data_IF_076185101102
#
_entry.id   IF_076185101102
#
_cell.length_a   1.000
_cell.length_b   1.000
_cell.length_c   1.000
_cell.angle_alpha   90.00
_cell.angle_beta   90.00
_cell.angle_gamma   90.00
#
_symmetry.space_group_name_H-M   'P 1'
#
loop_
_entity.id
_entity.type
_entity.pdbx_description
1 polymer ?
#
# COMPACT_ATOMS: atom_id res chain seq x y z
N UNK A 1 -10.43 -16.92 -32.56
CA UNK A 1 -10.66 -15.77 -31.57
C UNK A 1 -8.99 -15.34 -32.09
N UNK A 2 -8.33 -14.48 -32.60
CA UNK A 2 -6.96 -14.35 -32.74
C UNK A 2 -6.25 -13.91 -30.90
N UNK A 3 -5.67 -14.35 -30.23
CA UNK A 3 -5.10 -13.83 -29.21
C UNK A 3 -4.30 -12.66 -29.24
N UNK A 4 -4.93 -11.46 -28.18
CA UNK A 4 -4.47 -9.55 -28.90
C UNK A 4 -2.51 -10.09 -28.72
N UNK A 5 -2.07 -9.63 -30.23
CA UNK A 5 -0.77 -9.87 -30.45
C UNK A 5 0.09 -9.50 -28.69
N UNK A 6 0.93 -10.41 -28.62
CA UNK A 6 2.06 -10.08 -27.48
C UNK A 6 2.59 -8.74 -27.94
N UNK A 7 1.81 -7.81 -27.11
CA UNK A 7 2.96 -6.23 -26.70
C UNK A 7 4.41 -6.53 -26.87
N UNK A 8 5.63 -6.23 -27.41
CA UNK A 8 7.03 -6.80 -27.74
C UNK A 8 7.16 -5.64 -26.33
N UNK A 9 8.15 -6.77 -25.34
CA UNK A 9 8.69 -5.98 -24.13
C UNK A 9 9.68 -5.05 -24.80
N UNK A 10 9.96 -3.83 -24.05
CA UNK A 10 11.23 -3.64 -23.74
C UNK A 10 12.16 -4.24 -23.36
N UNK A 11 13.50 -4.10 -23.33
CA UNK A 11 14.25 -5.23 -22.69
C UNK A 11 14.66 -4.36 -21.20
N UNK A 12 14.84 -5.16 -20.36
CA UNK A 12 15.06 -4.23 -19.27
C UNK A 12 16.39 -4.04 -18.95
N UNK A 13 16.47 -2.83 -19.23
CA UNK A 13 17.79 -2.15 -19.46
C UNK A 13 17.47 -0.23 -18.76
N UNK A 14 18.04 -0.35 -17.29
CA UNK A 14 17.46 0.89 -16.61
C UNK A 14 18.18 2.57 -17.64
N UNK A 15 19.31 2.43 -17.78
CA UNK A 15 19.87 3.13 -18.47
C UNK A 15 19.32 4.13 -19.63
N UNK A 16 18.57 3.27 -20.59
CA UNK A 16 17.90 3.08 -22.24
C UNK A 16 16.49 3.95 -21.77
N UNK A 17 15.99 3.61 -20.51
CA UNK A 17 14.41 3.37 -20.15
C UNK A 17 14.78 5.08 -19.26
N UNK A 18 15.55 5.36 -18.86
CA UNK A 18 15.85 6.76 -18.23
C UNK A 18 15.89 7.37 -19.47
N UNK A 19 16.55 6.95 -20.48
CA UNK A 19 16.83 8.38 -21.78
C UNK A 19 15.06 8.39 -22.18
N UNK A 20 14.48 7.55 -22.00
CA UNK A 20 13.13 7.46 -22.49
C UNK A 20 11.78 8.19 -21.71
N UNK A 21 12.57 8.24 -20.71
CA UNK A 21 11.61 8.81 -19.64
C UNK A 21 12.01 10.32 -19.62
N UNK A 22 13.21 10.54 -19.96
CA UNK A 22 13.12 12.17 -20.02
C UNK A 22 12.90 13.32 -21.15
N UNK A 23 12.60 12.22 -22.07
CA UNK A 23 12.05 12.77 -23.16
C UNK A 23 10.67 12.85 -23.17
N UNK A 24 9.60 12.65 -21.87
CA UNK A 24 8.51 12.46 -21.65
C UNK A 24 8.14 13.61 -20.68
N UNK A 25 7.23 13.34 -19.98
CA UNK A 25 6.77 14.16 -18.79
C UNK A 25 7.15 13.46 -17.67
N UNK A 26 6.76 13.86 -16.09
CA UNK A 26 7.50 13.84 -15.02
C UNK A 26 6.74 12.54 -14.20
N UNK A 27 5.68 12.38 -14.23
CA UNK A 27 4.89 11.42 -14.09
C UNK A 27 4.70 10.04 -13.62
N UNK A 28 5.18 9.18 -13.41
CA UNK A 28 5.87 7.41 -13.99
C UNK A 28 5.59 6.34 -12.95
N UNK A 29 3.96 5.91 -13.59
CA UNK A 29 3.96 4.03 -12.58
C UNK A 29 4.63 3.01 -13.21
N UNK A 30 5.24 2.73 -12.05
CA UNK A 30 5.61 1.06 -11.89
C UNK A 30 4.74 0.67 -11.59
N UNK A 31 3.77 -0.57 -12.59
CA UNK A 31 2.62 -1.77 -12.29
C UNK A 31 3.35 -2.76 -12.78
N UNK A 32 2.77 -3.85 -11.69
CA UNK A 32 2.92 -5.14 -12.63
C UNK A 32 3.10 -5.81 -10.87
N UNK A 33 2.76 -7.47 -11.26
CA UNK A 33 2.94 -8.11 -9.81
C UNK A 33 3.85 -7.97 -8.55
N UNK A 34 3.70 -8.73 -7.65
CA UNK A 34 4.36 -8.79 -6.69
C UNK A 34 5.95 -9.59 -6.98
N UNK A 35 7.30 -8.96 -6.35
CA UNK A 35 8.32 -9.84 -6.61
C UNK A 35 8.86 -9.19 -7.86
N UNK A 36 7.88 -8.88 -8.80
CA UNK A 36 8.26 -8.51 -10.39
C UNK A 36 9.36 -7.47 -10.43
N UNK A 37 10.09 -7.26 -9.79
CA UNK A 37 11.24 -5.82 -9.88
C UNK A 37 10.96 -4.54 -9.98
N UNK A 38 9.61 -4.39 -9.56
CA UNK A 38 9.52 -2.59 -9.23
C UNK A 38 9.96 -1.87 -8.57
N UNK A 39 10.05 -2.09 -7.22
CA UNK A 39 11.49 -1.42 -6.35
C UNK A 39 12.44 -1.67 -6.62
N UNK A 40 13.22 -2.48 -7.49
CA UNK A 40 14.34 -2.47 -7.85
C UNK A 40 14.71 -1.86 -8.92
N UNK A 41 13.74 -2.14 -9.68
CA UNK A 41 13.69 -0.74 -11.30
C UNK A 41 13.80 0.35 -10.88
N UNK A 42 12.89 1.32 -9.64
CA UNK A 42 12.75 2.23 -9.37
C UNK A 42 14.04 2.85 -8.63
N UNK A 43 14.61 1.95 -7.83
CA UNK A 43 16.21 2.04 -7.44
C UNK A 43 17.23 2.69 -8.74
N UNK A 44 16.99 1.49 -9.61
CA UNK A 44 17.86 1.95 -10.65
C UNK A 44 17.69 3.00 -11.71
N UNK A 45 16.43 2.98 -12.13
CA UNK A 45 16.25 4.48 -12.36
C UNK A 45 16.59 5.82 -11.79
N UNK A 46 16.57 5.84 -10.59
CA UNK A 46 16.88 7.04 -9.91
C UNK A 46 18.21 7.13 -9.77
N UNK A 47 19.17 5.67 -9.86
CA UNK A 47 20.51 5.99 -9.79
C UNK A 47 21.01 6.58 -11.23
N UNK A 48 20.36 6.35 -12.27
CA UNK A 48 20.42 6.48 -13.53
C UNK A 48 20.52 7.99 -13.99
N UNK A 49 19.02 8.36 -13.46
CA UNK A 49 18.76 9.53 -13.12
C UNK A 49 19.59 10.33 -13.04
N UNK A 50 19.82 10.18 -11.43
CA UNK A 50 20.85 11.27 -10.61
C UNK A 50 22.11 11.25 -11.52
N UNK A 51 22.87 10.05 -11.69
CA UNK A 51 23.81 10.40 -12.96
C UNK A 51 24.30 11.63 -13.71
N UNK A 52 22.35 11.62 -14.61
CA UNK A 52 22.03 12.45 -15.54
C UNK A 52 21.57 14.16 -14.94
N UNK A 53 22.12 14.80 -13.33
CA UNK A 53 21.75 15.55 -12.71
C UNK A 53 20.45 15.78 -12.63
N UNK A 54 19.33 14.69 -12.72
CA UNK A 54 17.99 15.00 -12.29
C UNK A 54 17.64 14.20 -11.02
N UNK A 55 16.60 15.50 -10.36
CA UNK A 55 16.44 15.10 -9.19
C UNK A 55 15.14 14.18 -9.37
N UNK A 56 15.16 13.18 -8.93
CA UNK A 56 14.21 11.89 -8.56
C UNK A 56 13.60 11.97 -7.21
N UNK A 57 12.41 12.04 -7.41
CA UNK A 57 11.23 12.02 -6.47
C UNK A 57 10.68 10.16 -6.07
N UNK A 58 10.25 10.11 -5.15
CA UNK A 58 9.24 8.40 -5.54
C UNK A 58 8.84 8.47 -4.09
N UNK A 59 7.33 7.82 -4.53
CA UNK A 59 6.33 7.46 -3.95
C UNK A 59 6.57 5.92 -3.70
N UNK A 60 6.51 5.42 -2.77
CA UNK A 60 6.23 3.79 -2.47
C UNK A 60 5.16 3.64 -2.25
N UNK A 61 4.21 3.29 -2.54
CA UNK A 61 2.32 2.89 -2.11
C UNK A 61 2.41 1.73 -1.84
N UNK A 62 3.43 0.43 -1.54
CA UNK A 62 3.05 -0.47 -1.03
C UNK A 62 3.38 -0.67 0.38
N UNK A 63 1.96 -0.58 1.28
CA UNK A 63 2.40 -0.46 3.20
C UNK A 63 3.09 -1.54 2.95
N UNK A 64 2.15 -2.63 2.47
CA UNK A 64 2.96 -4.27 2.92
C UNK A 64 4.63 -4.83 2.85
N UNK A 65 4.98 -3.94 2.03
CA UNK A 65 6.29 -4.29 1.60
C UNK A 65 7.31 -3.67 0.96
N UNK A 66 7.29 -1.93 1.26
CA UNK A 66 7.90 -1.16 0.34
C UNK A 66 9.26 -1.08 0.60
N UNK A 67 9.68 -0.56 -1.05
CA UNK A 67 10.81 -0.30 -0.84
C UNK A 67 11.81 0.66 -0.18
N UNK A 68 11.65 1.42 0.42
CA UNK A 68 12.13 2.29 1.19
C UNK A 68 10.90 2.84 2.13
N UNK A 69 11.75 3.37 3.66
CA UNK A 69 10.12 4.15 4.11
C UNK A 69 9.25 2.76 5.15
N UNK A 70 8.70 3.50 5.85
CA UNK A 70 7.81 2.07 6.87
C UNK A 70 6.59 1.15 6.40
N UNK A 71 6.38 0.20 6.70
CA UNK A 71 5.51 -0.56 6.47
C UNK A 71 3.93 -0.21 7.45
N UNK A 72 2.93 -0.34 6.85
CA UNK A 72 1.97 0.19 7.42
C UNK A 72 1.33 2.07 6.91
N UNK A 73 1.98 2.57 5.69
CA UNK A 73 2.28 3.54 4.77
C UNK A 73 2.48 3.75 3.73
N UNK A 74 1.87 5.38 3.26
CA UNK A 74 2.76 5.52 2.08
C UNK A 74 3.95 6.16 2.06
N UNK A 75 5.10 6.45 1.66
CA UNK A 75 6.21 6.82 2.00
C UNK A 75 6.64 7.87 0.55
N UNK A 76 6.57 8.50 1.03
CA UNK A 76 7.76 10.14 0.03
C UNK A 76 8.93 10.22 0.24
N UNK A 77 10.05 10.06 -0.93
CA UNK A 77 11.48 10.14 -0.85
C UNK A 77 12.16 10.91 -1.68
N UNK A 78 13.00 11.07 -1.87
CA UNK A 78 13.81 11.65 -2.72
C UNK A 78 15.45 11.01 -3.18
N UNK A 79 16.10 10.53 -4.03
CA UNK A 79 17.04 10.08 -4.16
C UNK A 79 18.27 10.80 -4.26
N UNK A 80 18.94 10.82 -2.76
CA UNK A 80 20.29 11.37 -2.70
C UNK A 80 21.09 10.42 -1.89
N UNK A 81 22.68 10.66 -2.74
CA UNK A 81 23.79 9.79 -2.34
C UNK A 81 23.52 8.30 -2.13
N UNK A 82 22.81 8.13 -3.35
CA UNK A 82 22.50 6.39 -3.71
C UNK A 82 21.50 5.75 -3.08
N UNK A 83 20.84 6.32 -2.52
CA UNK A 83 19.96 5.99 -1.15
C UNK A 83 18.49 6.90 -1.34
N UNK A 84 17.49 6.20 -1.01
CA UNK A 84 16.40 7.16 -0.38
C UNK A 84 16.45 8.07 0.66
N UNK A 85 16.16 8.96 0.31
CA UNK A 85 15.81 9.92 1.98
C UNK A 85 14.37 10.20 2.10
N UNK A 86 13.53 9.50 3.09
CA UNK A 86 11.80 9.82 3.43
C UNK A 86 11.82 11.38 3.69
N UNK A 87 11.08 11.79 3.00
CA UNK A 87 11.01 13.18 3.41
C UNK A 87 9.25 12.86 4.18
N UNK A 88 8.68 12.18 3.70
CA UNK A 88 6.92 12.14 4.50
C UNK A 88 6.24 10.84 4.10
N UNK A 89 5.76 10.88 5.50
CA UNK A 89 4.64 9.51 5.00
C UNK A 89 3.48 9.72 5.17
N UNK A 90 2.50 8.94 4.81
CA UNK A 90 1.24 9.05 5.51
C UNK A 90 0.59 7.47 6.10
N UNK A 91 0.15 7.73 7.10
CA UNK A 91 0.09 6.34 7.90
C UNK A 91 -1.56 5.97 7.14
N UNK A 92 -1.44 4.36 6.85
CA UNK A 92 -2.13 3.64 6.34
C UNK A 92 -3.15 2.64 7.60
N UNK A 93 -2.11 2.33 8.33
CA UNK A 93 -2.35 1.17 9.86
C UNK A 93 -2.55 -0.16 9.01
N UNK A 94 -2.50 -0.43 7.52
CA UNK A 94 -2.48 -1.67 7.40
C UNK A 94 -1.57 -1.93 6.37
N UNK A 95 -1.35 -3.60 6.20
CA UNK A 95 -0.78 -3.97 5.10
C UNK A 95 -1.11 -4.26 4.17
N UNK A 96 -2.61 -4.52 3.79
CA UNK A 96 -3.38 -4.85 2.79
C UNK A 96 -3.65 -3.42 1.80
N UNK A 97 -2.91 -3.51 0.42
CA UNK A 97 -3.14 -2.28 -0.39
C UNK A 97 -4.72 -2.84 -1.26
N UNK A 98 -4.70 -3.88 -1.15
CA UNK A 98 -6.05 -4.05 -1.44
C UNK A 98 -7.56 -4.25 -1.31
N UNK A 99 -7.24 -4.19 0.30
CA UNK A 99 -8.58 -3.73 1.14
C UNK A 99 -8.86 -2.34 1.51
N UNK A 100 -7.39 -1.61 1.38
CA UNK A 100 -8.00 0.20 1.98
C UNK A 100 -7.28 0.85 0.73
N UNK A 101 -8.09 0.42 -0.54
CA UNK A 101 -7.74 1.42 -2.01
C UNK A 101 -8.09 2.26 -1.72
N UNK A 102 -8.94 2.78 -1.12
CA UNK A 102 -9.13 4.54 -0.97
C UNK A 102 -8.18 5.35 -0.04
N UNK A 103 -8.67 4.77 0.86
CA UNK A 103 -7.30 5.63 2.48
C UNK A 103 -6.10 5.43 1.30
N UNK A 104 -5.51 4.34 0.46
CA UNK A 104 -3.91 4.24 -0.14
C UNK A 104 -3.96 5.33 -0.63
N UNK A 105 -5.09 5.64 -1.74
CA UNK A 105 -5.25 6.59 -3.02
C UNK A 105 -5.21 7.76 -2.82
N UNK A 106 -6.17 8.15 -1.57
CA UNK A 106 -6.03 9.31 -0.70
C UNK A 106 -4.64 9.82 -0.39
N UNK A 107 -3.95 9.10 0.13
CA UNK A 107 -2.36 9.15 0.78
C UNK A 107 -1.27 9.63 -0.30
N UNK A 108 -1.47 8.73 -1.04
CA UNK A 108 -0.41 9.17 -2.21
C UNK A 108 -0.80 10.49 -2.91
N UNK A 109 -1.74 10.99 -3.21
CA UNK A 109 -2.55 12.34 -3.55
C UNK A 109 -1.92 13.26 -2.54
N UNK A 110 -2.09 13.14 -1.30
CA UNK A 110 -1.44 13.78 -0.50
C UNK A 110 0.07 14.05 -0.19
N UNK A 111 0.49 12.77 -0.79
CA UNK A 111 1.84 13.05 -0.81
C UNK A 111 2.52 13.62 -2.49
N UNK A 112 1.99 13.44 -3.37
CA UNK A 112 2.11 14.12 -5.02
C UNK A 112 1.61 15.27 -4.09
N UNK A 113 0.93 16.01 -3.67
CA UNK A 113 0.95 17.37 -3.94
C UNK A 113 1.47 18.07 -2.82
N UNK A 114 2.28 17.15 -2.30
CA UNK A 114 3.88 17.52 -1.22
C UNK A 114 5.26 17.55 -1.77
N UNK A 115 5.38 16.96 -3.16
CA UNK A 115 6.49 16.70 -3.76
C UNK A 115 6.33 17.70 -4.34
N UNK A 116 7.79 18.43 -4.20
CA UNK A 116 8.36 19.64 -5.25
C UNK A 116 8.26 19.34 -6.30
N UNK A 117 8.36 20.39 -7.62
CA UNK A 117 8.43 20.05 -8.87
C UNK A 117 10.09 18.95 -9.61
N UNK A 118 9.87 18.36 -10.27
CA UNK A 118 10.45 17.37 -10.33
C UNK A 118 10.16 15.97 -10.97
N UNK A 119 10.98 14.85 -11.04
CA UNK A 119 10.58 14.03 -11.89
C UNK A 119 9.99 12.80 -10.56
N UNK A 120 9.24 12.59 -10.61
CA UNK A 120 8.14 11.24 -10.16
C UNK A 120 8.04 9.98 -10.04
N UNK A 121 8.82 9.33 -9.84
CA UNK A 121 8.58 7.47 -9.34
C UNK A 121 7.15 7.24 -8.64
N UNK A 122 6.38 6.30 -8.91
CA UNK A 122 5.40 5.77 -8.05
C UNK A 122 5.43 4.16 -8.38
N UNK A 123 6.24 3.50 -7.41
CA UNK A 123 6.03 2.41 -6.80
C UNK A 123 4.50 1.78 -6.27
N UNK A 124 4.33 0.75 -7.73
CA UNK A 124 2.45 0.48 -7.10
C UNK A 124 2.81 -0.51 -6.06
N UNK A 125 1.55 -0.70 -5.48
CA UNK A 125 1.32 -2.41 -4.60
C UNK A 125 1.74 -3.32 -5.73
N UNK A 126 1.79 -4.73 -5.49
CA UNK A 126 2.09 -5.91 -6.49
C UNK A 126 0.06 -6.25 -6.51
N UNK A 127 -0.43 -5.73 -6.73
CA UNK A 127 -2.47 -5.53 -6.86
C UNK A 127 -2.63 -5.82 -7.99
N UNK A 128 -2.95 -6.65 -9.02
CA UNK A 128 -3.09 -6.76 -10.27
C UNK A 128 -3.99 -7.34 -10.72
N UNK A 129 -4.92 -7.83 -9.92
CA UNK A 129 -5.76 -9.03 -10.18
C UNK A 129 -7.26 -8.29 -8.91
N UNK A 130 -8.37 -8.76 -10.33
CA UNK A 130 -9.61 -8.40 -9.57
C UNK A 130 -9.93 -6.40 -9.43
N UNK A 131 -10.91 -6.90 -8.99
CA UNK A 131 -11.69 -4.94 -8.57
C UNK A 131 -10.67 -4.65 -7.65
N UNK A 132 -9.62 -4.71 -6.93
CA UNK A 132 -8.56 -4.42 -6.46
C UNK A 132 -7.74 -3.92 -7.03
N UNK A 133 -7.45 -4.31 -7.88
CA UNK A 133 -5.97 -4.58 -8.72
C UNK A 133 -6.61 -3.46 -10.31
N UNK A 134 -7.87 -3.43 -10.58
CA UNK A 134 -8.72 -2.44 -11.57
C UNK A 134 -8.73 -1.23 -10.85
N UNK A 135 -9.24 -0.63 -9.72
CA UNK A 135 -9.69 0.01 -9.00
C UNK A 135 -8.10 1.04 -8.82
N UNK A 136 -7.00 0.29 -8.41
CA UNK A 136 -5.71 1.03 -7.80
C UNK A 136 -5.21 1.54 -9.03
N UNK A 137 -5.13 0.43 -10.62
CA UNK A 137 -4.60 0.72 -11.48
C UNK A 137 -5.46 2.02 -11.97
N UNK A 138 -6.78 2.31 -11.96
CA UNK A 138 -7.17 3.26 -12.92
C UNK A 138 -7.47 4.78 -11.97
N UNK A 139 -7.44 4.11 -10.55
CA UNK A 139 -7.69 5.57 -9.53
C UNK A 139 -6.07 6.24 -9.54
N UNK A 140 -5.11 5.54 -9.66
CA UNK A 140 -3.60 5.81 -9.16
C UNK A 140 -3.11 6.86 -10.74
N UNK A 141 -3.70 6.03 -11.86
CA UNK A 141 -3.47 6.85 -13.16
C UNK A 141 -4.68 8.14 -13.80
N UNK A 142 -5.78 7.90 -13.07
CA UNK A 142 -6.44 9.29 -12.90
C UNK A 142 -6.11 10.46 -11.79
N UNK A 143 -5.88 10.08 -10.18
CA UNK A 143 -5.62 10.85 -9.94
C UNK A 143 -4.27 11.68 -9.53
N UNK A 144 -3.12 10.97 -9.76
CA UNK A 144 -1.69 11.08 -10.14
C UNK A 144 -1.58 11.58 -11.37
N UNK A 145 -2.17 12.29 -12.36
CA UNK A 145 -1.93 12.51 -13.40
C UNK A 145 -0.92 11.52 -13.81
N UNK A 146 -0.95 10.38 -14.11
CA UNK A 146 0.19 9.51 -14.12
C UNK A 146 0.53 10.01 -16.15
N UNK A 147 1.73 9.95 -16.53
CA UNK A 147 1.42 10.11 -17.83
C UNK A 147 2.54 8.99 -18.86
N UNK A 148 3.34 8.41 -17.95
CA UNK A 148 3.85 7.14 -18.56
C UNK A 148 3.53 5.94 -17.33
N UNK A 149 2.95 4.57 -17.63
CA UNK A 149 3.08 3.47 -16.88
C UNK A 149 3.89 2.89 -17.38
N UNK A 150 4.68 1.92 -17.00
CA UNK A 150 5.99 1.30 -16.84
C UNK A 150 5.22 0.07 -16.37
N UNK A 151 5.18 -1.25 -17.53
CA UNK A 151 4.25 -2.13 -16.58
C UNK A 151 5.18 -3.51 -16.77
N UNK A 152 5.80 -4.05 -15.71
CA UNK A 152 6.96 -4.56 -15.91
C UNK A 152 6.53 -6.24 -15.96
N UNK A 153 6.32 -6.80 -16.91
CA UNK A 153 5.72 -8.91 -17.77
C UNK A 153 7.03 -9.49 -17.49
N UNK A 154 6.32 -11.03 -17.70
CA UNK A 154 7.24 -11.77 -17.94
C UNK A 154 6.65 -12.14 -19.47
N UNK A 155 7.93 -12.68 -20.39
CA UNK A 155 7.62 -12.99 -22.33
C UNK A 155 6.03 -14.03 -22.15
N UNK A 156 6.21 -14.63 -20.88
CA UNK A 156 5.36 -15.97 -21.08
C UNK A 156 4.03 -15.78 -20.71
N UNK A 157 3.49 -14.04 -20.17
CA UNK A 157 2.80 -14.16 -19.34
C UNK A 157 2.09 -12.74 -20.43
N UNK A 158 0.41 -13.05 -20.43
CA UNK A 158 -0.04 -11.45 -20.70
C UNK A 158 -0.09 -10.61 -19.71
N UNK A 159 0.12 -9.17 -19.79
CA UNK A 159 0.47 -8.47 -19.33
C UNK A 159 -1.38 -8.13 -18.44
N UNK A 160 -1.21 -7.73 -17.14
CA UNK A 160 -1.90 -7.90 -16.08
C UNK A 160 -3.17 -6.60 -16.40
N UNK A 161 -4.13 -7.10 -15.98
CA UNK A 161 -5.47 -5.82 -16.18
C UNK A 161 -5.22 -4.93 -17.80
N UNK A 162 -5.04 -5.99 -18.68
CA UNK A 162 -4.87 -5.57 -20.20
C UNK A 162 -5.66 -4.69 -20.76
N UNK A 163 -7.19 -4.61 -20.40
CA UNK A 163 -8.05 -3.95 -21.15
C UNK A 163 -7.98 -2.39 -20.07
N UNK A 164 -7.47 -2.71 -18.99
CA UNK A 164 -7.85 -1.45 -18.36
C UNK A 164 -6.80 -0.65 -18.85
N UNK A 165 -5.32 -1.31 -19.11
CA UNK A 165 -4.07 -0.61 -19.48
C UNK A 165 -4.39 0.04 -20.86
N UNK A 166 -4.31 -0.44 -22.16
CA UNK A 166 -5.10 -0.38 -23.16
C UNK A 166 -6.23 1.04 -23.00
N UNK A 167 -6.93 1.49 -21.88
CA UNK A 167 -7.98 2.06 -21.75
C UNK A 167 -7.89 3.81 -21.41
N UNK A 168 -6.20 3.45 -20.83
CA UNK A 168 -5.83 4.58 -19.72
C UNK A 168 -5.38 5.71 -20.44
N UNK A 169 -5.35 5.63 -21.86
CA UNK A 169 -5.51 7.31 -23.00
C UNK A 169 -3.42 7.36 -22.44
N UNK A 170 -2.87 6.58 -21.41
CA UNK A 170 -1.39 7.32 -21.43
C UNK A 170 0.06 6.30 -22.12
N UNK A 171 1.19 6.85 -22.24
CA UNK A 171 1.88 6.35 -22.01
C UNK A 171 1.80 4.76 -21.84
N UNK A 172 1.93 3.77 -21.95
CA UNK A 172 2.52 2.22 -22.07
C UNK A 172 3.64 1.64 -22.53
N UNK A 173 4.92 1.66 -21.42
CA UNK A 173 5.69 0.97 -21.90
C UNK A 173 5.83 -0.53 -21.00
N UNK A 174 5.74 -1.82 -21.97
CA UNK A 174 6.18 -3.03 -21.63
C UNK A 174 7.29 -3.69 -21.25
N UNK A 175 7.46 -3.27 -20.12
CA UNK A 175 9.06 -4.10 -19.56
C UNK A 175 9.05 -5.73 -19.15
N UNK A 176 10.11 -6.14 -19.79
CA UNK A 176 10.83 -7.26 -19.12
C UNK A 176 10.80 -7.15 -17.81
N UNK A 177 10.60 -8.10 -16.96
CA UNK A 177 10.97 -8.66 -15.56
C UNK A 177 12.72 -8.24 -15.62
N UNK A 178 12.73 -7.60 -14.25
CA UNK A 178 13.97 -7.95 -13.74
C UNK A 178 14.62 -9.21 -14.00
N UNK A 179 15.94 -9.93 -14.45
CA UNK A 179 16.18 -11.08 -14.47
C UNK A 179 16.14 -12.06 -13.52
N UNK A 180 16.44 -11.42 -12.24
CA UNK A 180 16.30 -12.40 -10.98
C UNK A 180 15.35 -12.09 -10.22
N UNK A 181 14.41 -11.34 -10.68
CA UNK A 181 13.35 -11.63 -9.86
C UNK A 181 11.95 -12.88 -10.04
N UNK A 182 12.40 -13.01 -8.16
CA UNK A 182 11.68 -13.96 -7.59
C UNK A 182 10.93 -13.29 -7.00
N UNK A 183 9.56 -13.99 -6.41
CA UNK A 183 8.77 -13.52 -5.70
C UNK A 183 9.04 -13.92 -4.30
N UNK A 184 9.52 -12.87 -3.30
CA UNK A 184 10.08 -13.29 -1.88
C UNK A 184 8.86 -13.97 -1.19
N UNK A 185 9.67 -14.86 -0.40
CA UNK A 185 8.55 -16.12 0.01
C UNK A 185 7.96 -15.07 0.98
N UNK A 186 6.59 -15.67 1.51
CA UNK A 186 5.92 -14.96 2.76
C UNK A 186 6.44 -14.07 4.10
N UNK A 187 7.47 -15.46 4.55
CA UNK A 187 8.30 -15.56 5.17
C UNK A 187 8.98 -14.42 5.49
N UNK A 188 9.85 -14.21 4.15
CA UNK A 188 11.08 -13.40 4.19
C UNK A 188 10.75 -11.85 3.97
N UNK A 189 9.38 -12.03 3.43
CA UNK A 189 8.42 -10.36 3.03
C UNK A 189 8.34 -10.51 4.91
N UNK A 190 7.56 -10.60 5.10
CA UNK A 190 7.09 -10.39 6.83
C UNK A 190 8.23 -10.48 7.51
N UNK A 191 9.50 -10.96 7.95
CA UNK A 191 10.46 -10.54 8.36
C UNK A 191 11.20 -9.05 7.89
N UNK A 192 11.19 -8.91 6.97
CA UNK A 192 11.80 -7.73 6.44
C UNK A 192 11.16 -6.15 6.89
N UNK A 193 9.84 -6.31 6.38
CA UNK A 193 8.95 -5.44 6.90
C UNK A 193 9.41 -5.56 8.78
N UNK A 194 9.10 -6.24 9.09
CA UNK A 194 8.90 -6.32 11.14
C UNK A 194 10.78 -5.89 11.73
N UNK A 195 11.27 -6.15 10.94
CA UNK A 195 12.60 -5.55 11.04
C UNK A 195 12.96 -3.76 10.93
N UNK A 196 11.89 -3.62 9.66
CA UNK A 196 11.61 -1.73 9.58
C UNK A 196 11.02 -1.50 10.35
N UNK A 197 9.87 -2.44 10.61
CA UNK A 197 9.38 -1.75 12.17
C UNK A 197 9.83 -1.32 13.09
N UNK A 198 10.57 -2.64 13.64
CA UNK A 198 11.45 -2.51 14.75
C UNK A 198 12.67 -1.33 14.81
N UNK A 199 13.40 -1.17 13.59
CA UNK A 199 14.56 -0.20 13.47
C UNK A 199 13.66 1.18 13.84
N UNK A 200 12.38 1.54 13.03
CA UNK A 200 11.94 2.36 13.62
C UNK A 200 11.49 2.83 14.89
N UNK A 201 11.03 1.91 15.65
CA UNK A 201 10.84 1.91 17.49
C UNK A 201 11.83 1.88 17.82
N UNK A 202 13.26 1.73 17.20
CA UNK A 202 14.01 1.21 18.39
C UNK A 202 14.50 1.93 19.94
N UNK A 203 14.04 3.34 19.64
CA UNK A 203 14.43 5.01 20.19
C UNK A 203 12.71 5.09 20.23
N UNK A 204 11.79 4.66 21.48
CA UNK A 204 10.70 4.99 21.46
C UNK A 204 10.27 5.18 22.95
N UNK A 205 9.46 5.64 23.38
CA UNK A 205 8.52 5.60 24.44
C UNK A 205 7.33 5.60 24.90
N UNK A 206 6.60 5.43 25.75
CA UNK A 206 5.60 5.19 25.99
C UNK A 206 4.75 5.78 26.77
N UNK A 207 3.64 6.13 26.07
CA UNK A 207 2.64 6.76 26.65
C UNK A 207 1.19 6.38 27.17
N UNK A 208 0.36 7.04 28.40
CA UNK A 208 -1.34 6.45 27.95
C UNK A 208 -2.09 7.71 27.82
N UNK A 209 -3.07 7.49 27.40
CA UNK A 209 -4.41 8.21 26.86
C UNK A 209 -5.59 7.22 26.99
N UNK A 210 -6.64 8.57 27.69
CA UNK A 210 -7.76 7.93 28.04
C UNK A 210 -8.41 7.74 26.21
N UNK A 211 -8.78 6.65 26.29
CA UNK A 211 -10.24 6.46 25.20
C UNK A 211 -11.21 7.27 24.69
N UNK A 212 -11.54 8.45 26.06
CA UNK A 212 -12.52 9.17 25.97
C UNK A 212 -12.14 10.57 25.39
N UNK A 213 -10.42 10.57 24.86
CA UNK A 213 -9.88 11.53 24.84
C UNK A 213 -9.58 11.92 23.16
N UNK A 214 -9.69 11.21 22.76
CA UNK A 214 -9.55 10.28 21.26
C UNK A 214 -10.60 9.78 20.64
N UNK A 215 -10.75 10.68 19.16
CA UNK A 215 -11.59 10.44 18.23
C UNK A 215 -10.91 9.41 17.15
N UNK A 216 -11.52 8.34 17.54
CA UNK A 216 -11.17 6.60 17.01
C UNK A 216 -11.33 6.76 15.69
N UNK A 217 -10.53 6.66 14.80
CA UNK A 217 -11.19 6.46 12.99
C UNK A 217 -10.09 4.72 12.37
N UNK A 218 -10.87 4.98 11.33
CA UNK A 218 -10.38 3.46 10.20
C UNK A 218 -11.55 2.41 10.88
N UNK A 219 -11.07 1.35 11.64
CA UNK A 219 -11.47 0.36 11.51
C UNK A 219 -11.17 -0.33 12.90
N UNK A 220 -11.01 0.46 14.01
CA UNK A 220 -10.30 -0.15 15.19
C UNK A 220 -10.87 -1.39 15.79
N UNK A 221 -10.93 -2.14 16.51
CA UNK A 221 -11.09 -3.51 16.95
C UNK A 221 -12.34 -2.45 17.79
N UNK A 222 -13.36 -4.02 18.47
CA UNK A 222 -14.76 -3.45 19.50
C UNK A 222 -13.61 -3.35 20.76
N UNK A 223 -14.11 -2.43 21.66
CA UNK A 223 -13.70 -1.78 22.95
C UNK A 223 -13.30 -2.74 24.09
N UNK A 224 -14.50 -3.60 23.93
CA UNK A 224 -15.14 -4.55 24.81
C UNK A 224 -14.11 -5.47 24.45
N UNK A 225 -12.98 -5.41 23.74
CA UNK A 225 -12.30 -6.91 23.34
C UNK A 225 -10.81 -5.91 23.35
N UNK A 226 -10.20 -5.93 24.71
CA UNK A 226 -8.99 -5.30 24.71
C UNK A 226 -8.26 -6.26 24.33
N UNK A 227 -7.74 -7.46 24.37
CA UNK A 227 -6.66 -8.36 23.86
C UNK A 227 -6.63 -7.93 22.23
N UNK A 228 -7.66 -7.31 21.64
CA UNK A 228 -7.86 -7.57 19.56
C UNK A 228 -6.78 -5.61 19.10
N UNK A 229 -6.19 -4.78 20.40
CA UNK A 229 -6.13 -3.82 20.28
C UNK A 229 -4.29 -3.97 20.51
N UNK A 230 -3.82 -4.68 21.40
CA UNK A 230 -2.38 -5.34 21.76
C UNK A 230 -1.77 -5.14 20.12
N UNK A 231 -0.59 -4.89 20.08
CA UNK A 231 0.38 -5.24 18.53
C UNK A 231 -0.33 -4.25 17.33
N UNK A 232 -1.36 -3.66 17.54
CA UNK A 232 -1.83 -2.83 16.09
C UNK A 232 -1.01 -1.61 16.03
N UNK A 233 -0.94 -0.95 14.94
CA UNK A 233 -0.09 -0.37 14.53
C UNK A 233 -1.13 0.86 14.48
N UNK A 234 -1.09 2.28 15.41
CA UNK A 234 -1.87 3.16 14.84
C UNK A 234 -1.16 4.84 14.96
N UNK A 235 -1.92 5.82 14.17
CA UNK A 235 -1.41 6.69 14.30
C UNK A 235 -2.09 7.53 14.87
N UNK A 236 -1.67 9.01 15.19
CA UNK A 236 -2.29 9.99 15.73
C UNK A 236 -2.29 11.43 14.12
N UNK A 237 -3.55 11.62 13.86
CA UNK A 237 -4.04 12.44 12.50
C UNK A 237 -4.31 13.79 12.99
N UNK A 238 -3.64 15.03 12.63
CA UNK A 238 -4.22 16.40 12.76
C UNK A 238 -4.58 16.59 11.07
N UNK A 239 -6.03 17.34 10.94
CA UNK A 239 -6.33 17.66 9.44
C UNK A 239 -5.75 16.89 8.27
N UNK A 240 -5.84 15.65 8.53
CA UNK A 240 -5.71 14.72 7.82
C UNK A 240 -4.42 14.31 7.41
N UNK A 241 -3.35 15.20 7.90
CA UNK A 241 -2.43 14.54 7.53
C UNK A 241 -1.52 13.59 8.94
N UNK A 242 -0.93 12.61 8.67
CA UNK A 242 0.07 11.83 9.80
C UNK A 242 0.83 12.62 10.43
N UNK A 243 0.83 12.70 11.87
CA UNK A 243 1.22 13.51 13.13
C UNK A 243 2.55 12.34 13.29
N UNK A 244 2.48 11.00 14.19
CA UNK A 244 3.08 10.67 13.83
C UNK A 244 2.37 8.32 14.09
N UNK A 245 3.24 7.79 14.47
CA UNK A 245 2.61 6.25 14.19
C UNK A 245 3.25 5.19 15.47
N UNK A 246 2.99 4.58 15.72
CA UNK A 246 3.22 3.90 16.78
C UNK A 246 2.53 2.87 16.58
N UNK A 247 2.89 1.75 17.70
CA UNK A 247 2.25 0.21 18.16
C UNK A 247 1.43 0.49 19.40
N UNK A 248 0.18 -0.32 19.76
CA UNK A 248 -0.92 -0.16 20.97
C UNK A 248 0.16 -1.04 21.68
N UNK A 249 0.44 -1.20 23.02
CA UNK A 249 0.83 -1.88 23.90
C UNK A 249 0.10 -2.66 24.58
N UNK A 250 -1.17 -2.19 25.11
CA UNK A 250 -2.06 -2.34 25.78
C UNK A 250 -3.52 -1.78 26.02
N UNK A 251 -4.81 -2.14 26.01
CA UNK A 251 -5.62 -1.69 26.16
C UNK A 251 -6.19 -1.99 27.66
N UNK A 252 -6.11 -1.15 28.49
CA UNK A 252 -6.65 -1.54 29.76
C UNK A 252 -7.77 -0.03 30.82
N UNK A 253 -8.97 -0.36 31.28
CA UNK A 253 -9.58 0.41 31.91
C UNK A 253 -9.92 1.75 31.22
N UNK A 254 -9.96 1.24 29.56
CA UNK A 254 -10.33 2.45 28.86
C UNK A 254 -9.19 2.93 28.49
N UNK A 255 -7.89 2.96 29.16
CA UNK A 255 -6.55 3.59 28.53
C UNK A 255 -5.79 2.88 27.57
N UNK A 256 -5.62 3.48 26.68
CA UNK A 256 -4.70 3.17 25.37
C UNK A 256 -2.96 3.44 26.43
N UNK A 257 -2.04 2.43 25.92
CA UNK A 257 -0.95 2.89 26.36
C UNK A 257 0.09 2.37 24.92
N UNK A 258 0.61 3.07 24.29
CA UNK A 258 1.37 3.40 23.21
C UNK A 258 2.12 3.69 22.98
N UNK A 259 3.90 2.75 22.41
CA UNK A 259 4.61 3.09 21.72
C UNK A 259 4.86 4.05 20.69
N UNK A 260 5.46 5.55 20.86
CA UNK A 260 5.84 5.72 19.73
C UNK A 260 7.68 6.13 19.49
N UNK A 261 7.98 6.48 18.52
CA UNK A 261 9.70 7.04 18.63
C UNK A 261 9.50 8.54 19.30
N UNK A 262 10.92 8.38 19.87
CA UNK A 262 10.91 9.84 20.84
C UNK A 262 10.79 11.07 19.67
N UNK A 263 10.83 12.00 20.93
CA UNK A 263 10.33 13.21 19.94
C UNK A 263 8.74 13.71 19.20
N UNK A 264 8.34 12.84 18.49
CA UNK A 264 6.80 13.29 17.82
C UNK A 264 5.59 13.13 19.10
N UNK A 265 4.61 14.54 18.60
CA UNK A 265 3.84 15.06 18.88
C UNK A 265 2.54 13.72 18.99
N UNK A 266 1.48 14.04 19.97
CA UNK A 266 0.45 13.29 19.71
C UNK A 266 -0.75 14.16 19.35
N UNK A 267 -2.36 13.68 19.21
CA UNK A 267 -3.10 14.59 18.45
C UNK A 267 -4.70 14.24 19.22
N UNK A 268 -5.98 14.30 18.99
CA UNK A 268 -6.72 14.26 19.43
C UNK A 268 -7.70 13.09 18.22
N UNK A 269 -7.01 12.93 17.44
CA UNK A 269 -7.33 11.40 16.29
C UNK A 269 -6.45 10.81 16.02
N UNK A 270 -7.33 9.31 16.88
CA UNK A 270 -6.12 8.22 16.57
C UNK A 270 -6.66 7.03 14.95
N UNK A 271 -6.19 6.79 14.30
CA UNK A 271 -6.23 5.79 13.30
C UNK A 271 -5.57 4.95 13.63
N UNK A 272 -6.65 3.59 13.77
CA UNK A 272 -6.19 1.89 14.21
C UNK A 272 -7.01 1.34 12.56
N UNK A 273 -6.33 0.31 12.15
CA UNK A 273 -6.71 -0.31 11.60
C UNK A 273 -6.14 -1.85 11.44
N UNK A 274 -5.54 -2.31 10.44
CA UNK A 274 -5.42 -4.29 10.47
C UNK A 274 -4.03 -4.28 10.47
N UNK A 275 -2.97 -3.86 10.57
CA UNK A 275 -1.49 -3.88 10.78
C UNK A 275 -1.42 -4.29 12.42
N UNK A 276 -0.68 -5.31 12.46
CA UNK A 276 -0.44 -5.56 13.43
C UNK A 276 0.84 -6.86 14.19
N UNK A 277 1.44 -6.62 15.53
CA UNK A 277 2.47 -6.92 15.63
C UNK A 277 1.52 -8.52 16.42
N UNK A 278 2.26 -9.35 15.95
CA UNK A 278 1.58 -10.82 16.72
C UNK A 278 2.59 -10.97 17.52
N UNK A 279 2.24 -12.37 18.60
CA UNK A 279 2.77 -13.07 19.79
C UNK A 279 4.30 -13.13 19.42
N UNK A 280 4.30 -13.45 17.81
CA UNK A 280 6.22 -13.70 17.23
C UNK A 280 6.93 -12.98 17.22
N UNK A 281 5.61 -11.63 17.26
CA UNK A 281 7.04 -10.43 16.92
C UNK A 281 7.02 -9.79 15.46
N UNK A 282 5.95 -10.76 14.99
CA UNK A 282 6.37 -10.38 13.29
C UNK A 282 4.94 -9.16 12.97
N UNK A 283 5.21 -8.35 11.97
CA UNK A 283 4.49 -7.73 11.79
C UNK A 283 3.46 -8.22 10.80
N UNK A 284 2.27 -8.12 10.95
CA UNK A 284 1.04 -8.96 9.84
C UNK A 284 -0.07 -7.84 9.82
N UNK A 285 -0.96 -8.75 8.55
CA UNK A 285 -2.31 -7.92 9.03
C UNK A 285 -3.29 -8.78 10.14
N UNK A 286 -3.45 -8.32 10.83
CA UNK A 286 -4.48 -9.26 11.61
C UNK A 286 -5.74 -9.23 11.03
N UNK A 287 -6.20 -10.65 11.63
CA UNK A 287 -7.48 -11.42 10.61
C UNK A 287 -9.06 -10.19 11.53
N UNK A 288 -9.53 -10.15 10.83
CA UNK A 288 -10.93 -9.49 10.84
C UNK A 288 -11.83 -10.27 12.13
N UNK A 289 -12.12 -8.91 13.03
CA UNK A 289 -13.09 -9.54 14.09
C UNK A 289 -14.44 -9.90 12.94
N UNK A 290 -14.86 -11.60 13.12
CA UNK A 290 -15.62 -11.91 11.90
C UNK A 290 -17.18 -10.73 12.11
N UNK A 291 -16.51 -10.18 10.59
CA UNK A 291 -18.27 -9.47 10.48
C UNK A 291 -19.39 -10.67 10.26
N UNK A 292 -20.07 -10.75 11.80
CA UNK A 292 -21.40 -11.53 10.96
C UNK A 292 -21.81 -11.03 9.90
N UNK A 293 -22.30 -12.10 9.34
CA UNK A 293 -22.73 -11.64 7.68
C UNK A 293 -23.01 -10.37 7.64
N UNK A 294 -22.45 -9.25 6.83
CA UNK A 294 -23.02 -7.63 6.64
C UNK A 294 -24.67 -8.02 5.69
N UNK A 295 -25.27 -8.24 6.80
CA UNK A 295 -26.65 -8.26 6.23
C UNK A 295 -27.56 -6.71 5.94
N UNK A 296 -26.82 -6.55 4.29
CA UNK A 296 -27.85 -5.83 3.52
C UNK A 296 -29.54 -5.72 3.76
N UNK A 297 -29.81 -4.89 5.16
CA UNK A 297 -31.25 -4.68 5.31
C UNK A 297 -31.74 -4.17 3.71
N UNK A 298 -32.51 -4.24 2.88
CA UNK A 298 -32.95 -3.48 1.96
C UNK A 298 -34.21 -2.52 2.86
N UNK A 299 -33.85 -1.22 2.22
CA UNK A 299 -34.59 -0.44 2.74
C UNK A 299 -36.29 -0.90 3.19
N UNK A 300 -37.15 -0.75 4.04
CA UNK A 300 -38.37 -0.99 4.44
C UNK A 300 -39.89 -1.02 3.24
N UNK A 301 -39.40 -0.06 2.51
CA UNK A 301 -39.89 -0.20 0.85
C UNK A 301 -39.57 -1.00 -0.13
N UNK A 302 -38.61 -1.97 -0.07
CA UNK A 302 -38.25 -2.53 -1.15
C UNK A 302 -38.62 -3.92 -1.21
N UNK A 303 -39.73 -4.16 -0.11
CA UNK A 303 -40.14 -6.11 -0.09
C UNK A 303 -41.48 -6.24 -0.71
N UNK A 304 -41.84 -7.39 -1.37
CA UNK A 304 -41.59 -8.39 -0.71
C UNK A 304 -40.87 -9.57 -1.48
N UNK A 305 -39.51 -9.96 -0.22
CA UNK A 305 -38.97 -11.42 -0.80
C UNK A 305 -39.65 -12.06 0.39
N UNK A 306 -40.07 -13.32 0.22
CA UNK A 306 -40.53 -14.21 0.70
C UNK A 306 -39.28 -14.94 1.57
N UNK A 307 -39.95 -14.49 2.97
CA UNK A 307 -39.15 -15.45 4.00
C UNK A 307 -39.21 -16.55 4.32
N UNK A 308 -38.31 -17.80 3.69
CA UNK A 308 -38.41 -19.00 3.96
C UNK A 308 -37.02 -19.11 3.52
N UNK A 309 -36.48 -19.82 5.18
CA UNK A 309 -35.15 -20.25 4.93
C UNK A 309 -33.89 -20.30 4.34
N UNK A 310 -33.31 -19.96 4.95
CA UNK A 310 -31.70 -19.87 4.63
C UNK A 310 -30.97 -20.74 6.01
N UNK A 311 -31.15 -21.62 6.00
CA UNK A 311 -30.94 -22.70 7.76
C UNK A 311 -30.90 -23.81 6.93
N UNK A 312 -29.96 -24.51 5.73
CA UNK A 312 -30.15 -25.73 5.25
C UNK A 312 -28.71 -26.05 4.57
N UNK A 313 -27.84 -27.25 4.86
CA UNK A 313 -26.53 -27.88 4.21
C UNK A 313 -25.61 -27.08 3.51
N UNK A 314 -24.44 -26.84 3.76
CA UNK A 314 -23.17 -27.14 3.47
C UNK A 314 -22.53 -28.95 3.40
N UNK A 315 -23.29 -29.09 2.44
CA UNK A 315 -22.06 -30.22 1.40
C UNK A 315 -22.60 -30.49 0.28
N UNK A 316 -22.70 -30.02 -0.77
CA UNK A 316 -22.43 -30.04 -2.17
C UNK A 316 -21.49 -29.01 -3.29
N UNK A 317 -20.32 -29.45 -3.75
CA UNK A 317 -19.86 -28.99 -4.68
C UNK A 317 -18.20 -29.08 -4.18
N UNK A 318 -17.86 -30.10 -4.10
CA UNK A 318 -16.48 -30.81 -4.51
C UNK A 318 -17.09 -31.78 -5.50
N UNK A 319 -16.43 -31.94 -6.46
CA UNK A 319 -16.65 -32.40 -8.06
C UNK A 319 -17.19 -31.58 -8.90
N UNK A 320 -16.54 -30.52 -9.92
CA UNK A 320 -16.03 -30.55 -10.99
C UNK A 320 -15.17 -29.48 -11.29
#
# INVERSE_FOLDING_TARGET
>A
MTHPASHPLLPYCPSSLAEQLLTGRQRILLYGEAGIGKSTLTNELALELSGKNQTCFCITADPGSPGFGLPGTVSLGQWQESNWQVLAFEALCTLDAGRFRLPLLTAVIRLSQKTPVGLLLIDAPGVVRGIAGSELLMGMVELLDIETVLVLGRQSKPLPLINELLSLGVRILPVHAHPQACPPGKKTRAHKRTQQWRSYLAVSHEITINLSDLRLIGSPPPIDVPDAWTGRQCAFIDNGQTISIGEIIALQDRKLQIRLPAAIGTTRTLLVRDACSEKNGLLVSATPFTSGNLQFLPPPDAMPYPSRDYSANFAAYMLL
#
